data_IF_120268757202
#
_entry.id   IF_120268757202
#
_cell.length_a   1.000
_cell.length_b   1.000
_cell.length_c   1.000
_cell.angle_alpha   90.00
_cell.angle_beta   90.00
_cell.angle_gamma   90.00
#
_symmetry.space_group_name_H-M   'P 1'
#
loop_
_entity.id
_entity.type
_entity.pdbx_description
1 polymer ?
#
# COMPACT_ATOMS: atom_id res chain seq x y z
N UNK A 1 1.38 -14.46 -5.21
CA UNK A 1 -0.14 -15.17 -5.63
C UNK A 1 -1.11 -13.67 -5.92
N UNK A 2 -1.24 -12.95 -4.92
CA UNK A 2 -2.61 -11.79 -5.05
C UNK A 2 -2.01 -10.83 -6.00
N UNK A 3 -0.94 -10.32 -6.46
CA UNK A 3 -0.02 -9.54 -7.28
C UNK A 3 -0.69 -9.93 -8.80
N UNK A 4 -0.12 -11.07 -8.70
CA UNK A 4 -0.44 -11.88 -9.91
C UNK A 4 -2.09 -11.98 -10.54
N UNK A 5 -2.63 -11.97 -9.54
CA UNK A 5 -4.25 -12.28 -9.81
C UNK A 5 -5.11 -10.30 -10.40
N UNK A 6 -3.65 -9.47 -9.65
CA UNK A 6 -4.46 -8.34 -10.15
C UNK A 6 -4.42 -7.66 -11.59
N UNK A 7 -2.94 -8.31 -11.61
CA UNK A 7 -2.37 -7.77 -13.29
C UNK A 7 -3.21 -8.45 -14.02
N UNK A 8 -3.79 -9.38 -13.77
CA UNK A 8 -5.31 -10.20 -14.60
C UNK A 8 -6.75 -9.40 -14.65
N UNK A 9 -6.39 -8.97 -13.25
CA UNK A 9 -7.88 -7.88 -13.07
C UNK A 9 -8.25 -7.04 -14.25
N UNK A 10 -9.18 -6.99 -15.31
CA UNK A 10 -9.19 -5.87 -16.18
C UNK A 10 -10.04 -4.94 -15.47
N UNK A 11 -10.52 -4.70 -14.12
CA UNK A 11 -11.52 -3.46 -13.84
C UNK A 11 -10.03 -2.95 -13.08
N UNK A 12 -9.41 -3.18 -12.38
CA UNK A 12 -8.71 -3.13 -11.46
C UNK A 12 -7.16 -2.41 -12.73
N UNK A 13 -7.12 -2.38 -13.58
CA UNK A 13 -6.06 -2.05 -14.98
C UNK A 13 -6.70 -0.77 -15.72
N UNK A 14 -7.99 -0.67 -15.67
CA UNK A 14 -8.90 0.27 -16.13
C UNK A 14 -8.63 1.07 -15.10
N UNK A 15 -8.61 1.29 -13.57
CA UNK A 15 -8.45 2.46 -13.11
C UNK A 15 -6.85 3.10 -12.66
N UNK A 16 -6.27 2.33 -12.85
CA UNK A 16 -4.67 2.72 -12.96
C UNK A 16 -4.35 3.97 -13.62
N UNK A 17 -4.92 4.12 -14.23
CA UNK A 17 -4.59 6.11 -14.99
C UNK A 17 -5.37 6.89 -13.79
N UNK A 18 -6.05 6.50 -12.61
CA UNK A 18 -7.14 7.09 -12.07
C UNK A 18 -6.05 7.11 -10.53
N UNK A 19 -4.73 6.83 -10.36
CA UNK A 19 -4.44 6.47 -9.20
C UNK A 19 -2.72 5.75 -9.78
N UNK A 20 -1.84 5.92 -8.53
CA UNK A 20 -0.74 5.12 -8.64
C UNK A 20 -0.78 3.81 -7.58
N UNK A 21 -0.24 2.74 -8.37
CA UNK A 21 0.11 1.47 -7.49
C UNK A 21 1.37 1.49 -7.50
N UNK A 22 2.03 1.21 -6.34
CA UNK A 22 3.38 0.53 -6.14
C UNK A 22 3.46 -0.16 -4.56
N UNK A 23 4.50 -0.98 -4.89
CA UNK A 23 5.08 -2.30 -4.34
C UNK A 23 5.61 -1.73 -3.06
N UNK A 24 5.51 -1.96 -1.64
CA UNK A 24 7.13 -1.92 -0.89
C UNK A 24 7.21 -2.66 -0.26
N UNK A 25 8.70 -3.46 -1.00
CA UNK A 25 9.76 -4.18 -0.33
C UNK A 25 9.57 -3.43 1.56
N UNK A 26 9.04 -4.65 2.42
CA UNK A 26 9.47 -4.25 3.77
C UNK A 26 10.68 -5.15 4.26
N UNK A 27 11.31 -5.27 3.47
CA UNK A 27 12.75 -6.46 4.07
C UNK A 27 13.52 -5.40 3.47
N UNK A 28 13.36 -4.36 2.23
CA UNK A 28 14.41 -3.79 1.81
C UNK A 28 15.44 -2.96 2.51
N UNK A 29 16.74 -3.43 2.09
CA UNK A 29 17.47 -2.35 3.13
C UNK A 29 18.06 -1.02 2.42
N UNK A 30 17.15 -0.61 1.38
CA UNK A 30 17.69 0.52 0.51
C UNK A 30 16.87 1.78 1.28
N UNK A 31 17.34 3.18 1.74
CA UNK A 31 16.85 4.02 2.13
C UNK A 31 15.43 4.41 1.26
N UNK A 32 14.64 4.97 2.02
CA UNK A 32 13.73 5.53 0.64
C UNK A 32 13.38 6.73 1.74
N UNK A 33 13.67 8.36 0.80
CA UNK A 33 12.67 9.40 1.13
C UNK A 33 11.47 9.57 0.77
N UNK A 34 10.20 9.63 1.58
CA UNK A 34 9.06 9.92 1.71
C UNK A 34 8.83 11.21 2.26
N UNK A 35 7.80 11.72 1.84
CA UNK A 35 7.07 13.07 2.18
C UNK A 35 8.07 13.58 3.14
N UNK A 36 9.45 14.04 2.67
CA UNK A 36 10.25 14.53 2.65
C UNK A 36 11.15 14.57 4.23
N UNK A 37 10.92 13.09 4.71
CA UNK A 37 11.47 12.33 5.62
C UNK A 37 12.45 10.93 4.66
N UNK A 38 13.44 11.06 5.69
CA UNK A 38 14.22 9.35 4.83
C UNK A 38 13.44 8.40 6.13
N UNK A 39 13.70 7.03 5.81
CA UNK A 39 13.17 5.52 6.15
C UNK A 39 14.10 5.11 5.77
N UNK A 40 14.49 4.09 7.01
CA UNK A 40 15.71 3.05 7.23
C UNK A 40 15.51 1.55 7.79
N UNK A 41 15.87 0.95 6.74
CA UNK A 41 15.72 -0.56 7.51
C UNK A 41 16.07 -1.08 8.95
N UNK A 42 15.44 -1.36 9.65
CA UNK A 42 15.30 -1.45 11.61
C UNK A 42 15.78 -2.87 11.73
N UNK A 43 17.13 -3.31 12.20
CA UNK A 43 17.18 -4.42 12.16
C UNK A 43 16.19 -4.97 13.37
N UNK A 44 15.41 -6.12 13.59
CA UNK A 44 15.06 -7.00 14.64
C UNK A 44 15.44 -8.72 14.85
N UNK A 45 16.28 -8.55 14.08
CA UNK A 45 16.81 -10.15 14.58
C UNK A 45 17.89 -10.35 13.67
N UNK A 46 19.00 -11.52 14.07
CA UNK A 46 19.88 -12.00 13.24
C UNK A 46 20.06 -11.60 11.46
N UNK A 47 18.93 -12.11 10.62
CA UNK A 47 18.82 -11.99 9.61
C UNK A 47 17.52 -10.86 9.30
N UNK A 48 17.08 -10.57 10.11
CA UNK A 48 15.39 -9.87 9.97
C UNK A 48 15.69 -8.60 10.45
N UNK A 49 14.59 -7.69 9.86
CA UNK A 49 14.24 -6.44 10.38
C UNK A 49 13.29 -6.04 9.31
N UNK A 50 12.90 -4.67 9.17
CA UNK A 50 11.77 -4.49 8.81
C UNK A 50 11.80 -2.64 8.54
N UNK A 51 11.72 -2.40 7.41
CA UNK A 51 11.57 -1.04 6.70
C UNK A 51 10.80 -0.11 7.50
N UNK A 52 11.27 0.94 8.07
CA UNK A 52 10.50 2.18 9.03
C UNK A 52 9.70 2.73 7.97
N UNK A 53 9.59 2.80 6.78
CA UNK A 53 8.50 3.12 6.13
C UNK A 53 7.24 2.38 6.08
N UNK A 54 7.74 0.81 6.06
CA UNK A 54 6.04 -0.25 6.20
C UNK A 54 5.55 0.13 7.15
N UNK A 55 6.45 -0.04 8.22
CA UNK A 55 6.21 0.34 9.79
C UNK A 55 5.07 1.54 9.57
N UNK A 56 5.64 3.07 9.35
CA UNK A 56 5.05 4.16 9.52
C UNK A 56 3.70 3.92 9.02
N UNK A 57 3.79 3.62 7.68
CA UNK A 57 2.57 3.27 6.66
C UNK A 57 1.70 2.15 6.88
N UNK A 58 2.16 1.17 7.77
CA UNK A 58 1.19 -0.41 7.94
C UNK A 58 0.76 0.15 9.34
N UNK A 59 1.32 1.03 10.41
CA UNK A 59 1.04 0.83 11.41
C UNK A 59 1.71 -0.16 12.57
N UNK A 60 1.88 0.12 13.67
CA UNK A 60 3.20 0.07 14.56
C UNK A 60 2.69 -1.74 14.95
N UNK A 61 1.59 -2.22 15.62
CA UNK A 61 1.52 -3.48 16.13
C UNK A 61 1.11 -4.62 15.08
N UNK A 62 0.28 -4.24 14.24
CA UNK A 62 -0.60 -5.19 13.11
C UNK A 62 0.04 -5.47 11.75
N UNK A 63 1.00 -5.20 11.74
CA UNK A 63 1.83 -5.67 10.43
C UNK A 63 2.16 -7.13 10.00
N UNK A 64 0.99 -7.48 8.87
CA UNK A 64 0.52 -8.87 8.44
C UNK A 64 0.83 -8.73 6.75
N UNK A 65 1.68 -9.88 6.45
CA UNK A 65 1.37 -9.35 4.87
C UNK A 65 0.64 -10.03 4.01
N UNK A 66 -0.20 -9.68 2.71
CA UNK A 66 0.03 -8.46 2.27
C UNK A 66 -0.02 -7.78 2.91
N UNK A 67 -0.19 -6.28 3.23
CA UNK A 67 -0.60 -5.06 3.49
C UNK A 67 -1.03 -4.41 2.47
N UNK A 68 -2.60 -3.96 2.59
CA UNK A 68 -2.76 -2.97 1.41
C UNK A 68 -3.00 -1.29 1.94
N UNK A 69 -2.43 -0.46 1.71
CA UNK A 69 -2.78 0.84 2.41
C UNK A 69 -2.97 1.91 1.28
N UNK A 70 -4.03 2.79 1.39
CA UNK A 70 -4.48 3.59 0.72
C UNK A 70 -3.88 5.11 0.90
N UNK A 71 -3.47 5.97 -0.06
CA UNK A 71 -3.08 7.79 0.75
C UNK A 71 -4.07 8.47 -0.20
N UNK A 72 -4.20 9.36 0.72
CA UNK A 72 -4.97 10.46 -0.01
C UNK A 72 -3.60 11.28 -0.57
N UNK A 73 -4.06 12.46 -1.63
CA UNK A 73 -3.26 13.05 -1.84
C UNK A 73 -2.17 14.05 -1.41
N UNK A 74 -2.16 13.94 -0.06
CA UNK A 74 -1.60 15.25 0.51
C UNK A 74 -0.47 13.05 1.37
N UNK A 75 -0.87 12.34 0.89
CA UNK A 75 -0.02 10.96 1.49
C UNK A 75 -0.32 11.03 2.97
N UNK A 76 -1.81 11.59 3.43
CA UNK A 76 -1.95 10.50 4.63
C UNK A 76 -2.52 9.34 4.46
N UNK A 77 -2.52 8.46 5.36
CA UNK A 77 -3.54 7.22 4.69
C UNK A 77 -5.03 7.24 5.37
N UNK A 78 -5.41 6.78 4.65
CA UNK A 78 -7.19 6.97 4.78
C UNK A 78 -7.77 5.06 4.71
N UNK A 79 -6.47 4.45 4.69
CA UNK A 79 -6.90 3.08 4.75
C UNK A 79 -5.70 2.13 4.56
N UNK A 80 -6.15 1.15 5.81
CA UNK A 80 -5.11 -0.13 5.82
C UNK A 80 -6.01 -1.37 5.95
N UNK A 81 -5.10 -2.14 5.24
CA UNK A 81 -6.05 -3.58 5.69
C UNK A 81 -4.76 -4.38 5.27
N UNK A 82 -5.07 -5.96 6.19
CA UNK A 82 -3.87 -6.23 6.68
C UNK A 82 -3.92 -8.23 6.19
N UNK A 83 -3.57 -8.65 5.31
CA UNK A 83 -3.72 -10.14 4.67
C UNK A 83 -4.68 -9.77 3.03
N UNK A 84 -4.59 -11.11 2.97
CA UNK A 84 -5.28 -11.29 1.20
C UNK A 84 -6.55 -10.80 1.29
N UNK A 85 -6.60 -9.50 -0.21
CA UNK A 85 -8.28 -9.43 -0.36
C UNK A 85 -8.88 -10.30 -1.08
N UNK A 86 -10.10 -10.91 -0.98
CA UNK A 86 -10.75 -11.84 -1.48
C UNK A 86 -11.56 -10.94 -2.73
N UNK A 87 -12.40 -11.40 -3.47
CA UNK A 87 -13.04 -10.51 -4.84
C UNK A 87 -14.11 -9.22 -3.90
N UNK A 88 -14.93 -9.30 -3.41
CA UNK A 88 -15.66 -8.33 -2.54
C UNK A 88 -15.10 -7.84 -2.37
N UNK A 89 -13.96 -7.83 -1.01
CA UNK A 89 -12.97 -6.73 -1.00
C UNK A 89 -11.97 -6.28 -1.91
N UNK A 90 -11.54 -6.76 -2.72
CA UNK A 90 -10.98 -5.86 -3.68
C UNK A 90 -11.63 -4.92 -4.60
N UNK A 91 -13.25 -5.23 -5.18
CA UNK A 91 -14.36 -4.60 -5.47
C UNK A 91 -14.35 -3.05 -4.50
N UNK A 92 -14.23 -3.81 -3.56
CA UNK A 92 -15.03 -2.70 -2.32
C UNK A 92 -13.82 -1.44 -2.64
N UNK A 93 -12.40 -2.13 -2.39
CA UNK A 93 -11.66 -1.02 -2.43
C UNK A 93 -11.35 -0.44 -3.83
N UNK A 94 -11.54 -0.88 -5.14
CA UNK A 94 -11.49 -0.47 -6.50
C UNK A 94 -12.95 1.02 -6.38
N UNK A 95 -13.90 0.22 -5.72
CA UNK A 95 -15.24 1.80 -5.93
C UNK A 95 -14.45 2.71 -5.08
N UNK A 96 -14.02 2.60 -3.49
CA UNK A 96 -13.12 3.33 -2.82
C UNK A 96 -12.24 4.27 -3.77
N UNK A 97 -11.49 4.10 -4.12
CA UNK A 97 -10.58 4.75 -4.97
C UNK A 97 -11.29 5.08 -6.37
N UNK A 98 -12.32 4.83 -6.57
CA UNK A 98 -12.75 5.58 -7.58
C UNK A 98 -13.48 6.61 -7.31
N UNK A 99 -14.21 6.80 -6.12
CA UNK A 99 -15.07 7.83 -5.16
C UNK A 99 -13.59 8.92 -4.64
N UNK A 100 -12.40 8.70 -4.21
CA UNK A 100 -11.75 9.80 -4.05
C UNK A 100 -10.99 10.31 -5.02
N UNK A 101 -11.35 9.77 -6.22
CA UNK A 101 -10.43 10.33 -7.61
C UNK A 101 -11.37 11.13 -7.63
N UNK A 102 -12.57 10.73 -7.66
CA UNK A 102 -13.70 11.84 -8.17
C UNK A 102 -13.89 12.71 -7.28
N UNK A 103 -13.62 12.79 -6.14
CA UNK A 103 -14.14 14.44 -4.86
C UNK A 103 -12.60 14.94 -5.33
N UNK A 104 -11.48 14.86 -5.43
CA UNK A 104 -10.33 15.37 -5.88
C UNK A 104 -10.08 16.30 -6.72
N UNK A 105 -11.38 16.49 -7.48
CA UNK A 105 -11.05 17.06 -9.26
C UNK A 105 -12.32 18.41 -9.36
N UNK A 106 -12.32 18.82 -7.94
CA UNK A 106 -13.01 19.99 -7.19
C UNK A 106 -12.15 21.35 -7.48
#
# INVERSE_FOLDING_TARGET
MQQYYLEKNKDFRALLPRFYYMELDAESREPIVFNGREYTYRPNGIKTGIHELAVALGGEEELSYPAWILLDKDYRVIFRYHGVLNEAQLEALMRMITQLADEGTG
#
